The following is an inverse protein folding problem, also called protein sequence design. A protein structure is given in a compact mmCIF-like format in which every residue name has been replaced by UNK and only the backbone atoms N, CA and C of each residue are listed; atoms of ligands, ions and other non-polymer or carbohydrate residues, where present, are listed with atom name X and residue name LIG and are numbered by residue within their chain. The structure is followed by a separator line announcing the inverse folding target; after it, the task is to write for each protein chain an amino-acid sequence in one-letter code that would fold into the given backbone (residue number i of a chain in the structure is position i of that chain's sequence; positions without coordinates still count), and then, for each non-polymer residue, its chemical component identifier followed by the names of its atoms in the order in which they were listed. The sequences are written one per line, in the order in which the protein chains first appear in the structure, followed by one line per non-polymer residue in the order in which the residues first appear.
data_IF_234777585578
#
_entry.id   IF_234777585578
#
_cell.length_a   1.000
_cell.length_b   1.000
_cell.length_c   1.000
_cell.angle_alpha   90.00
_cell.angle_beta   90.00
_cell.angle_gamma   90.00
#
_symmetry.space_group_name_H-M   'P 1'
#
loop_
_entity.id
_entity.type
_entity.pdbx_description
1 polymer ?
#
# COMPACT_ATOMS: atom_id res chain seq x y z
N UNK A 1 -4.15 7.18 15.81
CA UNK A 1 -4.13 5.97 16.23
C UNK A 1 -5.18 5.61 17.21
N UNK A 2 -6.45 5.15 16.82
CA UNK A 2 -8.05 4.89 17.47
C UNK A 2 -7.37 2.77 17.89
N UNK A 3 -8.36 2.92 19.26
CA UNK A 3 -8.35 1.59 20.04
C UNK A 3 -8.34 0.41 18.69
N UNK A 4 -8.71 0.23 17.64
CA UNK A 4 -9.06 -0.63 16.68
C UNK A 4 -7.77 -0.63 16.18
N UNK A 5 -6.83 0.63 15.76
CA UNK A 5 -5.78 -0.16 15.36
C UNK A 5 -4.76 -0.72 16.00
N UNK A 6 -4.59 -0.56 17.63
CA UNK A 6 -3.81 -0.88 18.53
C UNK A 6 -4.30 -2.56 19.17
N UNK A 7 -5.43 -2.87 18.44
CA UNK A 7 -5.56 -4.06 18.27
C UNK A 7 -5.14 -5.02 17.20
N UNK A 8 -5.39 -3.88 15.96
CA UNK A 8 -4.83 -5.05 14.57
C UNK A 8 -3.31 -4.92 14.61
N UNK A 9 -2.59 -3.99 15.50
CA UNK A 9 -1.25 -4.08 15.65
C UNK A 9 -0.65 -5.12 16.52
N UNK A 10 -2.14 -5.18 17.88
CA UNK A 10 -1.65 -6.90 18.24
C UNK A 10 -1.76 -7.62 17.62
N UNK A 11 -2.94 -8.06 16.69
CA UNK A 11 -3.03 -9.64 16.36
C UNK A 11 -1.97 -9.61 15.23
N UNK A 12 -1.75 -8.51 14.57
CA UNK A 12 -0.31 -8.14 13.71
C UNK A 12 1.07 -8.96 14.14
N UNK A 13 1.39 -8.10 15.52
CA UNK A 13 2.74 -8.57 16.21
C UNK A 13 2.42 -10.19 16.83
N UNK A 14 1.04 -10.54 17.18
CA UNK A 14 1.09 -12.51 17.69
C UNK A 14 1.18 -13.07 16.00
N UNK A 15 0.71 -12.63 14.70
CA UNK A 15 1.06 -12.95 13.98
C UNK A 15 2.37 -13.45 13.72
N UNK A 16 3.01 -12.32 13.57
CA UNK A 16 4.95 -12.34 13.24
C UNK A 16 5.20 -13.20 14.16
N UNK A 17 5.00 -13.68 15.37
CA UNK A 17 5.26 -14.31 16.49
C UNK A 17 5.33 -15.37 16.09
N UNK A 18 3.98 -15.90 15.81
CA UNK A 18 3.73 -17.52 15.21
C UNK A 18 4.52 -17.82 13.93
N UNK A 19 5.15 -17.00 13.16
CA UNK A 19 6.02 -17.11 12.47
C UNK A 19 5.62 -17.04 10.88
N UNK A 20 4.29 -17.53 10.81
CA UNK A 20 3.65 -17.33 9.73
C UNK A 20 2.51 -16.18 9.47
N UNK A 21 1.99 -15.50 8.14
CA UNK A 21 1.09 -15.48 7.89
C UNK A 21 -0.01 -15.51 7.51
N UNK A 22 -0.30 -16.02 8.81
CA UNK A 22 -2.27 -17.09 8.67
C UNK A 22 -3.13 -16.12 8.14
N UNK A 23 -3.26 -14.65 8.51
CA UNK A 23 -4.58 -14.36 7.75
C UNK A 23 -3.65 -13.60 6.18
N UNK A 24 -2.92 -13.71 5.46
CA UNK A 24 -2.53 -13.01 4.22
C UNK A 24 -2.49 -12.05 4.22
N UNK A 25 -1.97 -11.08 5.05
CA UNK A 25 -1.92 -9.70 5.20
C UNK A 25 -0.91 -8.74 5.11
N UNK A 26 -0.80 -7.84 4.66
CA UNK A 26 0.58 -6.63 4.49
C UNK A 26 0.35 -5.29 5.69
N UNK A 27 1.04 -5.14 6.89
CA UNK A 27 0.87 -4.26 6.99
C UNK A 27 1.46 -2.83 6.71
N UNK A 28 1.27 -2.01 6.54
CA UNK A 28 1.56 -0.80 5.81
C UNK A 28 1.08 0.40 7.46
N UNK A 29 2.63 0.87 7.52
CA UNK A 29 2.96 1.81 8.71
C UNK A 29 3.01 3.21 8.31
N UNK A 30 2.23 4.09 8.18
CA UNK A 30 2.67 5.54 7.46
C UNK A 30 2.48 6.75 8.63
N UNK A 31 3.25 7.62 8.51
CA UNK A 31 3.18 9.09 9.39
C UNK A 31 4.13 9.81 9.51
N UNK A 32 4.17 10.66 10.16
CA UNK A 32 5.49 11.75 10.61
C UNK A 32 6.78 10.95 11.19
N UNK A 33 7.33 11.71 10.33
CA UNK A 33 9.20 11.12 10.73
C UNK A 33 9.19 11.01 12.61
N UNK A 34 9.96 10.50 12.66
CA UNK A 34 10.12 10.07 14.33
C UNK A 34 8.69 10.02 15.15
N UNK A 35 7.62 9.44 14.24
CA UNK A 35 6.56 9.34 15.33
C UNK A 35 6.43 7.73 15.91
N UNK A 36 8.11 6.74 15.96
CA UNK A 36 7.95 5.47 16.88
C UNK A 36 7.66 4.20 15.78
N UNK A 37 7.50 4.74 14.23
CA UNK A 37 7.30 3.48 13.48
C UNK A 37 8.05 2.26 13.24
N UNK A 38 9.31 3.25 13.79
CA UNK A 38 10.50 2.29 12.96
C UNK A 38 10.82 1.75 14.17
N UNK A 39 10.62 2.37 15.20
CA UNK A 39 10.63 1.47 16.91
C UNK A 39 9.94 0.63 17.20
N UNK A 40 8.63 0.07 17.07
CA UNK A 40 7.76 -0.72 17.15
C UNK A 40 8.49 -1.73 16.17
N UNK A 41 8.23 -1.57 14.75
CA UNK A 41 8.97 -2.62 13.80
C UNK A 41 10.46 -3.29 14.50
N UNK A 42 11.23 -2.12 14.92
CA UNK A 42 12.13 -2.94 16.17
C UNK A 42 12.30 -4.05 17.09
N UNK A 43 11.27 -3.13 17.76
CA UNK A 43 10.79 -4.22 18.95
C UNK A 43 10.08 -5.31 18.54
N UNK A 44 8.98 -5.42 17.36
CA UNK A 44 8.73 -6.64 16.82
C UNK A 44 9.69 -8.07 15.82
N UNK A 45 10.91 -6.86 15.28
CA UNK A 45 11.89 -7.87 15.04
C UNK A 45 12.87 -8.71 15.73
N UNK A 46 12.65 -7.98 17.44
CA UNK A 46 13.44 -8.48 18.56
C UNK A 46 12.50 -9.75 19.10
N UNK A 47 11.68 -9.36 19.36
CA UNK A 47 10.63 -10.62 19.46
C UNK A 47 10.38 -11.72 18.74
N UNK A 48 10.48 -11.58 17.67
CA UNK A 48 10.82 -12.92 16.46
C UNK A 48 12.32 -13.42 16.59
N UNK A 49 13.11 -12.64 16.98
CA UNK A 49 14.23 -12.65 16.85
C UNK A 49 14.72 -11.72 15.69
N UNK A 50 16.09 -11.77 15.43
CA UNK A 50 16.28 -10.28 14.17
C UNK A 50 17.01 -11.70 13.05
N UNK A 51 17.53 -12.81 13.47
CA UNK A 51 17.96 -13.73 12.27
C UNK A 51 17.15 -14.36 11.69
N UNK A 52 15.40 -14.49 12.68
CA UNK A 52 14.18 -14.67 11.13
C UNK A 52 13.85 -13.60 10.76
N UNK A 53 14.40 -12.35 10.45
CA UNK A 53 13.86 -11.26 9.98
C UNK A 53 14.93 -10.77 8.54
N UNK A 54 14.56 -10.37 7.53
CA UNK A 54 15.34 -9.90 6.45
C UNK A 54 14.49 -8.79 5.80
N UNK A 55 15.39 -7.76 4.85
CA UNK A 55 14.97 -6.29 4.54
C UNK A 55 13.76 -7.01 3.21
N UNK A 56 12.52 -6.49 3.16
CA UNK A 56 11.96 -6.80 1.92
C UNK A 56 12.27 -5.59 1.25
N UNK A 57 13.08 -5.45 -0.47
CA UNK A 57 13.01 -4.87 -1.02
C UNK A 57 12.60 -5.16 -2.64
N UNK A 58 11.42 -4.01 -3.04
CA UNK A 58 10.43 -4.94 -3.85
C UNK A 58 10.86 -4.34 -5.33
N UNK A 59 11.65 -3.99 -5.19
CA UNK A 59 12.66 -3.69 -6.67
C UNK A 59 13.45 -4.91 -7.17
N UNK A 60 13.75 -5.39 -6.34
CA UNK A 60 14.82 -6.90 -6.63
C UNK A 60 13.81 -8.58 -6.52
N UNK A 61 12.32 -8.19 -5.74
CA UNK A 61 11.72 -9.32 -6.50
C UNK A 61 11.22 -9.65 -7.51
N UNK A 62 11.63 -9.42 -8.50
CA UNK A 62 11.13 -9.83 -9.31
C UNK A 62 13.15 -10.72 -10.17
N UNK A 63 13.64 -10.25 -9.56
CA UNK A 63 15.53 -10.96 -9.61
C UNK A 63 15.34 -12.45 -8.95
N UNK A 64 16.22 -13.11 -9.71
CA UNK A 64 15.96 -14.69 -9.59
C UNK A 64 16.59 -14.85 -8.31
N UNK A 65 17.71 -14.14 -7.49
CA UNK A 65 18.37 -14.74 -6.18
C UNK A 65 17.75 -13.87 -4.90
N UNK A 66 16.97 -13.04 -5.41
CA UNK A 66 16.02 -12.43 -4.41
C UNK A 66 15.51 -13.37 -3.51
N UNK A 67 14.75 -14.51 -3.73
CA UNK A 67 14.51 -15.09 -3.07
C UNK A 67 15.29 -15.52 -2.03
N UNK A 68 15.89 -16.24 -2.18
CA UNK A 68 17.04 -17.15 -1.58
C UNK A 68 17.49 -16.25 -0.17
N UNK A 69 17.48 -14.82 0.36
CA UNK A 69 17.73 -14.26 1.34
C UNK A 69 16.63 -14.84 2.48
N UNK A 70 15.36 -15.09 1.73
CA UNK A 70 14.05 -14.93 2.31
C UNK A 70 14.48 -16.82 3.43
N UNK A 71 15.34 -17.49 2.50
CA UNK A 71 15.04 -19.05 3.30
C UNK A 71 15.84 -18.68 4.75
N UNK A 72 14.26 -19.75 5.70
CA UNK A 72 14.64 -19.50 6.91
C UNK A 72 14.59 -18.33 7.66
N UNK A 73 13.46 -17.53 6.89
CA UNK A 73 13.08 -15.68 7.66
C UNK A 73 11.80 -15.96 7.40
N UNK A 74 11.15 -15.51 8.48
CA UNK A 74 9.55 -15.43 8.99
C UNK A 74 8.87 -14.08 9.00
N UNK A 75 9.69 -12.73 8.73
CA UNK A 75 9.56 -11.40 8.95
C UNK A 75 10.59 -10.77 7.68
N UNK A 76 9.44 -10.18 6.55
CA UNK A 76 10.36 -9.27 5.88
C UNK A 76 9.57 -7.85 6.37
N UNK A 77 10.70 -6.35 6.67
CA UNK A 77 10.58 -5.38 6.83
C UNK A 77 10.97 -4.60 5.59
N UNK A 78 10.24 -3.23 5.32
CA UNK A 78 11.07 -2.57 4.75
C UNK A 78 10.36 -1.08 5.44
N UNK A 79 12.08 -0.62 6.16
CA UNK A 79 11.90 0.77 6.98
C UNK A 79 12.00 1.94 6.33
N UNK A 80 11.37 3.03 6.59
CA UNK A 80 11.50 4.10 5.82
C UNK A 80 11.73 4.49 4.22
N UNK A 81 10.75 3.68 4.23
CA UNK A 81 10.98 3.60 2.63
C UNK A 81 10.42 5.35 1.72
N UNK A 82 10.41 5.34 0.58
CA UNK A 82 9.96 6.36 -0.07
C UNK A 82 8.50 5.78 -0.57
N UNK A 83 7.85 6.86 -0.80
CA UNK A 83 6.09 6.40 -1.46
C UNK A 83 6.05 5.70 -2.21
N UNK A 84 6.79 5.65 -3.56
CA UNK A 84 6.76 4.73 -4.35
C UNK A 84 7.17 3.90 -4.26
N UNK A 85 7.39 3.08 -3.19
CA UNK A 85 8.11 1.73 -2.85
C UNK A 85 7.23 0.35 -3.15
N UNK A 86 6.22 0.55 -3.31
CA UNK A 86 4.83 -0.33 -3.54
C UNK A 86 4.90 0.42 -5.20
N UNK A 87 5.21 0.97 -6.20
CA UNK A 87 5.03 1.59 -7.22
C UNK A 87 6.15 0.89 -8.09
N UNK A 88 6.55 -0.52 -8.21
CA UNK A 88 7.37 -1.55 -8.62
C UNK A 88 6.87 -2.73 -9.15
N UNK A 89 7.20 -3.24 -10.20
CA UNK A 89 6.83 -4.44 -11.25
C UNK A 89 7.16 -5.78 -9.72
N UNK A 90 8.19 -5.64 -9.42
CA UNK A 90 8.66 -6.85 -8.53
C UNK A 90 7.34 -6.29 -6.92
N UNK A 91 6.88 -5.70 -6.74
CA UNK A 91 5.77 -5.72 -5.37
C UNK A 91 4.88 -6.50 -5.95
N UNK A 92 4.59 -6.78 -7.25
CA UNK A 92 3.31 -7.85 -7.60
C UNK A 92 3.71 -9.22 -6.62
N UNK A 93 4.66 -9.46 -6.30
CA UNK A 93 5.49 -10.87 -5.70
C UNK A 93 5.04 -11.05 -4.14
N UNK A 94 5.26 -9.65 -3.39
CA UNK A 94 4.18 -10.04 -2.40
C UNK A 94 2.82 -10.61 -2.17
N UNK A 95 2.23 -10.35 -3.28
CA UNK A 95 0.84 -11.09 -2.95
C UNK A 95 1.37 -13.00 -3.03
N UNK A 96 2.00 -13.26 -3.76
CA UNK A 96 2.37 -14.64 -3.82
C UNK A 96 3.25 -14.81 -2.44
N UNK A 97 4.49 -14.27 -2.20
CA UNK A 97 5.17 -14.22 -0.54
C UNK A 97 4.29 -14.17 0.69
N UNK A 98 3.38 -13.48 0.75
CA UNK A 98 2.08 -13.63 1.89
C UNK A 98 0.78 -14.45 1.57
N UNK A 99 0.82 -15.06 0.11
CA UNK A 99 -0.58 -15.91 -0.03
C UNK A 99 -0.82 -17.25 0.15
N UNK A 100 0.01 -17.57 0.93
CA UNK A 100 0.00 -19.33 0.92
C UNK A 100 0.71 -19.98 -0.42
N UNK A 101 1.04 -19.30 -1.35
CA UNK A 101 1.61 -19.89 -2.78
C UNK A 101 2.93 -20.23 -2.76
N UNK A 102 3.30 -21.07 -3.99
CA UNK A 102 4.47 -21.69 -4.16
C UNK A 102 5.62 -20.65 -4.67
N UNK A 103 6.25 -20.65 -4.05
CA UNK A 103 7.45 -19.33 -4.31
C UNK A 103 8.90 -20.14 -4.43
N UNK A 104 9.62 -20.70 -5.55
CA UNK A 104 10.48 -21.23 -5.91
C UNK A 104 11.91 -20.22 -5.33
N UNK A 105 12.64 -20.48 -4.58
CA UNK A 105 14.03 -20.08 -4.08
C UNK A 105 14.98 -20.57 -4.87
N UNK A 106 16.09 -19.89 -5.80
CA UNK A 106 17.19 -20.67 -6.65
C UNK A 106 18.79 -19.87 -6.01
N UNK A 107 19.65 -20.83 -5.55
CA UNK A 107 21.01 -19.95 -5.31
C UNK A 107 21.55 -19.27 -6.35
N UNK A 108 22.57 -18.25 -5.66
CA UNK A 108 23.89 -17.71 -7.12
C UNK A 108 24.76 -19.19 -7.01
N UNK A 109 25.07 -19.44 -8.26
CA UNK A 109 26.10 -20.13 -8.31
C UNK A 109 25.36 -21.84 -8.24
N UNK A 110 24.50 -22.14 -8.08
CA UNK A 110 23.83 -23.73 -8.18
C UNK A 110 22.50 -23.61 -9.16
N UNK A 111 22.25 -24.77 -9.72
CA UNK A 111 21.32 -25.44 -10.12
C UNK A 111 20.25 -25.74 -9.69
N UNK A 112 20.42 -25.83 -8.01
CA UNK A 112 19.34 -26.20 -6.89
C UNK A 112 18.16 -25.04 -7.21
N UNK A 113 17.19 -25.46 -6.87
CA UNK A 113 15.73 -24.81 -6.79
C UNK A 113 15.40 -25.49 -5.81
N UNK A 114 14.68 -24.96 -5.04
CA UNK A 114 13.46 -25.41 -3.33
C UNK A 114 12.56 -24.36 -3.73
N UNK A 115 11.31 -25.66 -3.52
CA UNK A 115 9.87 -24.57 -3.36
C UNK A 115 9.42 -24.58 -1.81
N UNK A 116 9.02 -23.51 -1.25
CA UNK A 116 8.93 -22.91 -0.31
C UNK A 116 7.31 -22.21 -0.23
N UNK A 117 6.27 -22.02 1.10
CA UNK A 117 5.14 -21.63 0.61
C UNK A 117 5.46 -20.66 1.25
N UNK A 118 4.90 -19.25 0.37
CA UNK A 118 4.68 -18.06 0.73
C UNK A 118 3.73 -17.66 2.02
N UNK A 119 4.36 -17.89 3.51
CA UNK A 119 3.24 -17.86 4.72
C UNK A 119 4.65 -16.51 5.18
N UNK A 120 5.09 -15.78 4.43
CA UNK A 120 5.99 -14.47 5.00
C UNK A 120 4.91 -13.12 5.63
N UNK A 121 5.11 -13.19 7.12
CA UNK A 121 4.74 -11.64 7.52
C UNK A 121 5.80 -10.64 6.59
N UNK A 122 5.27 -9.69 6.47
CA UNK A 122 5.54 -8.09 5.58
C UNK A 122 5.34 -6.64 6.31
N UNK A 123 6.35 -6.04 7.40
CA UNK A 123 5.96 -4.78 7.39
C UNK A 123 6.47 -3.65 6.79
N UNK A 124 5.70 -2.69 6.43
CA UNK A 124 6.26 -1.92 5.33
C UNK A 124 6.30 -0.37 6.39
N UNK A 125 7.37 0.65 6.21
CA UNK A 125 7.17 1.83 6.94
C UNK A 125 7.40 2.66 6.29
N UNK A 126 6.37 3.88 6.12
CA UNK A 126 7.26 5.16 5.34
C UNK A 126 6.80 6.18 5.78
N UNK A 127 7.28 7.72 5.66
CA UNK A 127 6.73 9.11 6.07
C UNK A 127 5.55 9.80 4.68
N UNK A 128 5.71 9.39 3.90
CA UNK A 128 4.29 9.45 3.04
C UNK A 128 3.59 8.21 3.10
N UNK A 129 2.40 8.57 2.30
CA UNK A 129 1.35 7.92 1.37
C UNK A 129 2.10 7.21 0.62
N UNK A 130 1.72 5.33 0.51
CA UNK A 130 2.66 4.65 -0.28
C UNK A 130 1.61 4.69 -1.64
N UNK A 131 2.54 4.51 -2.71
CA UNK A 131 1.56 4.47 -4.15
C UNK A 131 2.15 3.19 -4.58
N UNK A 132 0.80 2.58 -5.10
CA UNK A 132 0.78 0.92 -5.12
C UNK A 132 0.78 1.30 -6.65
N UNK A 133 1.66 -0.16 -7.23
CA UNK A 133 1.43 -0.78 -8.87
C UNK A 133 0.24 -1.34 -8.97
N UNK A 134 -0.29 -1.58 -9.72
CA UNK A 134 -2.00 -2.42 -9.90
C UNK A 134 -1.55 -3.04 -11.21
N UNK A 135 -2.22 -4.55 -11.72
CA UNK A 135 -1.96 -5.04 -12.90
C UNK A 135 -3.35 -5.50 -13.24
N UNK A 136 -4.51 -4.85 -12.73
CA UNK A 136 -5.92 -4.97 -13.04
C UNK A 136 -6.39 -6.02 -11.50
N UNK A 137 -5.43 -6.03 -10.55
CA UNK A 137 -5.78 -6.96 -9.10
C UNK A 137 -5.92 -5.83 -7.94
N UNK A 138 -6.79 -4.54 -8.54
CA UNK A 138 -6.91 -3.94 -7.33
C UNK A 138 -7.63 -4.50 -5.62
N UNK A 139 -7.95 -5.79 -6.31
CA UNK A 139 -9.33 -6.34 -4.78
C UNK A 139 -7.95 -7.47 -4.40
N UNK A 140 -7.34 -7.61 -4.80
CA UNK A 140 -6.25 -8.61 -4.69
C UNK A 140 -5.14 -8.31 -3.54
N UNK A 141 -5.16 -6.58 -3.55
CA UNK A 141 -4.69 -5.45 -3.09
C UNK A 141 -5.11 -5.40 -1.65
N UNK A 142 -6.47 -5.05 -1.63
CA UNK A 142 -7.56 -4.43 -1.27
C UNK A 142 -7.71 -5.24 -0.28
N UNK A 143 -7.69 -6.79 -0.26
CA UNK A 143 -7.37 -7.96 0.58
C UNK A 143 -6.79 -8.35 1.50
N UNK A 144 -5.38 -7.48 1.25
CA UNK A 144 -4.27 -7.90 1.76
C UNK A 144 -3.98 -6.65 2.80
N UNK A 145 -4.07 -5.68 2.43
CA UNK A 145 -3.08 -4.69 3.03
C UNK A 145 -3.83 -4.22 4.46
N UNK A 146 -2.90 -3.40 5.40
CA UNK A 146 -3.71 -3.32 6.69
C UNK A 146 -2.68 -2.08 6.84
N UNK A 147 -3.73 -1.03 7.15
CA UNK A 147 -3.15 0.49 6.92
C UNK A 147 -3.02 1.17 8.76
N UNK A 148 -2.53 1.55 8.85
CA UNK A 148 -2.26 2.48 10.24
C UNK A 148 -1.04 3.44 9.99
N UNK A 149 -2.13 4.35 10.23
CA UNK A 149 -1.44 6.19 10.01
C UNK A 149 -1.33 6.75 11.01
N UNK A 150 0.62 6.70 11.42
CA UNK A 150 1.06 7.10 12.69
C UNK A 150 0.52 8.53 12.60
N UNK A 151 -0.06 9.26 12.79
CA UNK A 151 -0.77 10.99 13.00
C UNK A 151 -0.17 11.86 14.25
N UNK A 152 0.25 11.15 15.06
CA UNK A 152 0.94 11.90 16.11
C UNK A 152 2.16 12.54 16.01
N UNK A 153 1.78 13.66 16.20
CA UNK A 153 3.44 14.53 16.32
C UNK A 153 5.00 13.64 17.02
N UNK A 154 5.87 13.98 16.50
CA UNK A 154 6.87 13.26 17.08
C UNK A 154 7.00 13.95 18.56
N UNK A 155 7.64 12.93 19.44
CA UNK A 155 8.22 13.46 20.47
C UNK A 155 9.41 14.26 20.88
N UNK A 156 9.14 15.88 21.81
CA UNK A 156 10.28 16.51 21.97
C UNK A 156 11.83 16.01 21.53
N UNK A 157 13.07 16.61 20.94
CA UNK A 157 14.21 16.12 20.95
C UNK A 157 14.78 15.40 22.55
N UNK A 158 14.69 16.48 23.20
CA UNK A 158 14.92 16.57 24.92
C UNK A 158 14.02 14.91 25.26
N UNK A 159 13.09 14.58 24.64
CA UNK A 159 12.07 13.52 25.49
C UNK A 159 12.12 12.55 24.13
N UNK A 160 13.48 12.42 23.16
CA UNK A 160 13.68 11.13 22.69
C UNK A 160 14.48 10.78 23.62
N UNK A 161 14.00 9.13 24.35
CA UNK A 161 14.95 8.19 24.76
C UNK A 161 15.73 7.43 23.67
N UNK A 162 16.85 7.18 23.48
CA UNK A 162 17.78 6.69 22.43
C UNK A 162 18.01 5.44 22.64
N UNK A 163 18.26 4.62 21.89
CA UNK A 163 17.70 3.02 21.68
C UNK A 163 16.38 2.47 22.17
N UNK A 164 15.45 3.21 22.67
CA UNK A 164 13.71 3.25 23.43
C UNK A 164 14.18 1.36 22.77
N UNK A 165 13.82 0.88 21.46
CA UNK A 165 13.64 -0.26 21.18
C UNK A 165 14.32 -1.49 22.03
N UNK A 166 15.86 -1.36 22.01
CA UNK A 166 16.29 -2.03 23.20
C UNK A 166 16.06 -2.23 24.37
N UNK A 167 15.37 -1.02 24.96
CA UNK A 167 15.06 -0.61 26.25
C UNK A 167 13.63 -1.65 26.88
N UNK A 168 13.01 -1.01 26.16
CA UNK A 168 12.02 -2.14 25.34
C UNK A 168 11.65 -3.23 26.10
N UNK A 169 13.08 -3.91 24.94
CA UNK A 169 13.06 -5.10 24.68
C UNK A 169 13.70 -5.92 26.34
N UNK A 170 14.60 -5.29 26.51
CA UNK A 170 15.42 -5.63 28.03
C UNK A 170 14.85 -5.18 29.32
N UNK A 171 13.52 -4.40 29.50
CA UNK A 171 13.13 -3.92 30.34
C UNK A 171 11.65 -4.32 30.57
N UNK A 172 10.88 -4.35 29.57
CA UNK A 172 9.40 -4.76 29.36
C UNK A 172 9.14 -5.85 28.64
N UNK A 173 10.00 -6.43 27.82
CA UNK A 173 10.13 -7.58 26.91
C UNK A 173 8.92 -8.76 27.33
N UNK A 174 9.28 -9.24 28.68
CA UNK A 174 8.38 -9.89 28.92
C UNK A 174 6.62 -9.66 28.83
N UNK A 175 6.50 -8.08 29.14
CA UNK A 175 4.73 -7.65 29.29
C UNK A 175 4.51 -7.79 27.49
N UNK A 176 5.84 -7.29 26.40
CA UNK A 176 5.33 -7.12 24.77
C UNK A 176 5.03 -8.03 24.59
N UNK A 177 5.98 -9.32 25.16
CA UNK A 177 5.93 -10.62 24.42
C UNK A 177 4.53 -11.50 24.69
N UNK A 178 3.56 -11.21 26.18
CA UNK A 178 2.02 -11.52 26.86
C UNK A 178 1.47 -10.82 25.68
N UNK A 179 1.66 -9.27 25.89
CA UNK A 179 0.58 -8.75 24.79
C UNK A 179 0.70 -9.27 23.45
N UNK A 180 1.79 -9.70 22.88
CA UNK A 180 1.59 -10.33 21.31
C UNK A 180 1.04 -11.63 21.43
N UNK A 181 1.48 -12.58 22.10
CA UNK A 181 1.00 -13.76 22.41
C UNK A 181 -0.65 -13.76 22.63
N UNK A 182 -1.05 -12.69 23.29
CA UNK A 182 -2.77 -12.67 23.54
C UNK A 182 -3.58 -12.51 21.98
N UNK A 183 -2.32 -11.40 21.24
CA UNK A 183 -3.05 -11.32 19.43
C UNK A 183 -3.05 -12.56 18.93
N UNK A 184 -1.93 -13.30 19.08
CA UNK A 184 -2.15 -14.58 18.22
C UNK A 184 -2.92 -15.63 18.94
N UNK A 185 -3.13 -15.46 20.37
CA UNK A 185 -4.69 -16.31 20.48
C UNK A 185 -5.93 -15.80 19.82
N UNK A 186 -5.93 -14.29 20.22
CA UNK A 186 -7.37 -14.22 19.15
C UNK A 186 -7.57 -14.12 17.90
N UNK A 187 -6.27 -14.11 17.43
CA UNK A 187 -5.97 -14.44 15.56
C UNK A 187 -6.34 -15.57 15.54
N UNK A 188 -5.96 -16.92 16.27
CA UNK A 188 -6.14 -18.10 16.16
C UNK A 188 -7.52 -18.59 16.15
N UNK A 189 -8.48 -17.74 17.47
CA UNK A 189 -9.55 -17.88 17.56
C UNK A 189 -11.09 -17.35 16.50
N UNK A 190 -9.62 -16.17 15.94
CA UNK A 190 -10.95 -15.63 14.65
C UNK A 190 -10.47 -16.39 13.61
N UNK A 191 -9.93 -17.89 13.82
CA UNK A 191 -9.26 -18.96 12.58
C UNK A 191 -8.35 -18.05 11.33
N UNK A 192 -7.84 -17.56 12.25
CA UNK A 192 -6.29 -16.94 11.63
C UNK A 192 -6.87 -15.52 10.42
N UNK A 193 -8.11 -15.15 10.48
CA UNK A 193 -8.61 -13.56 9.74
C UNK A 193 -8.39 -12.48 10.56
N UNK A 194 -7.99 -11.13 9.97
CA UNK A 194 -7.69 -9.95 10.49
C UNK A 194 -8.97 -9.46 10.43
N UNK A 195 -9.52 -8.96 11.19
CA UNK A 195 -11.09 -8.14 10.27
C UNK A 195 -11.14 -6.83 10.22
N UNK A 196 -11.00 -6.47 9.35
CA UNK A 196 -10.79 -5.30 9.12
C UNK A 196 -12.62 -4.24 9.76
N UNK A 197 -12.47 -3.30 10.36
CA UNK A 197 -13.84 -2.46 10.45
C UNK A 197 -13.48 -1.41 9.64
N UNK A 198 -15.21 -0.67 9.51
CA UNK A 198 -15.11 0.40 7.94
C UNK A 198 -13.81 1.12 8.11
N UNK A 199 -13.56 1.66 8.95
CA UNK A 199 -12.49 2.52 9.07
C UNK A 199 -11.29 2.56 7.91
N UNK A 200 -11.12 1.16 8.55
CA UNK A 200 -9.99 0.45 8.11
C UNK A 200 -9.89 0.17 6.33
N UNK A 201 -11.65 -0.44 6.03
CA UNK A 201 -11.79 -0.61 4.90
C UNK A 201 -11.97 0.70 4.00
N UNK A 202 -12.47 1.99 4.56
CA UNK A 202 -12.32 3.04 3.86
C UNK A 202 -10.95 4.26 3.94
N UNK A 203 -10.14 3.77 4.44
CA UNK A 203 -8.35 3.81 4.57
C UNK A 203 -8.24 3.28 2.93
N UNK A 204 -8.09 1.91 3.50
CA UNK A 204 -7.51 1.52 2.14
C UNK A 204 -8.10 1.52 0.82
N UNK A 205 -9.41 2.03 0.76
CA UNK A 205 -10.21 2.07 -0.43
C UNK A 205 -9.66 3.47 -0.90
N UNK A 206 -9.28 4.56 -0.23
CA UNK A 206 -8.66 5.83 -0.31
C UNK A 206 -6.69 5.77 -0.53
N UNK A 207 -6.24 5.05 -0.05
CA UNK A 207 -4.89 4.24 -0.71
C UNK A 207 -5.04 3.94 -2.33
N UNK A 208 -5.88 3.04 -2.68
CA UNK A 208 -6.17 2.21 -3.75
C UNK A 208 -6.27 3.19 -4.61
N UNK A 209 -7.35 4.22 -4.56
CA UNK A 209 -8.15 5.12 -5.14
C UNK A 209 -6.77 6.32 -5.78
N UNK A 210 -6.43 6.68 -4.42
CA UNK A 210 -4.98 7.23 -4.73
C UNK A 210 -3.57 7.31 -5.30
N UNK A 211 -3.82 5.85 -5.60
CA UNK A 211 -2.41 4.93 -6.20
C UNK A 211 -2.84 4.78 -7.94
N UNK A 212 -4.11 5.49 -8.16
CA UNK A 212 -4.55 5.18 -9.96
C UNK A 212 -5.72 6.76 -9.75
N UNK A 213 -5.04 7.97 -9.48
CA UNK A 213 -6.15 9.29 -9.55
C UNK A 213 -6.75 9.46 -10.58
N UNK A 214 -5.64 9.01 -11.79
CA UNK A 214 -6.73 9.47 -13.36
C UNK A 214 -7.51 8.53 -13.59
N UNK A 215 -7.18 7.53 -13.32
CA UNK A 215 -8.37 5.78 -13.54
C UNK A 215 -9.54 6.04 -12.65
N UNK A 216 -9.40 6.46 -11.66
CA UNK A 216 -10.37 6.67 -10.15
C UNK A 216 -11.05 7.64 -10.93
N UNK A 217 -10.60 8.87 -11.55
CA UNK A 217 -11.11 9.90 -11.73
C UNK A 217 -12.13 9.75 -13.09
N UNK A 218 -11.66 8.67 -13.95
CA UNK A 218 -12.52 8.83 -15.72
C UNK A 218 -13.50 7.86 -14.96
N UNK A 219 -13.64 6.65 -14.47
CA UNK A 219 -14.21 5.67 -13.60
C UNK A 219 -15.84 6.23 -13.27
N UNK A 220 -15.50 7.28 -12.02
CA UNK A 220 -16.80 8.04 -11.15
C UNK A 220 -16.71 9.19 -11.71
N UNK A 221 -16.45 9.85 -12.24
CA UNK A 221 -16.57 11.19 -13.10
C UNK A 221 -16.90 11.17 -14.65
N UNK A 222 -16.55 10.65 -15.53
CA UNK A 222 -16.92 10.58 -17.12
C UNK A 222 -17.66 9.53 -17.26
N UNK A 223 -18.72 10.14 -17.94
CA UNK A 223 -19.77 9.02 -18.25
C UNK A 223 -20.18 9.31 -19.86
N UNK A 224 -20.55 8.02 -20.55
CA UNK A 224 -20.78 8.10 -21.99
C UNK A 224 -22.29 9.05 -22.19
N UNK A 225 -22.11 9.97 -23.37
CA UNK A 225 -23.06 10.60 -23.61
C UNK A 225 -23.02 10.91 -25.07
N UNK A 226 -23.96 10.53 -26.12
CA UNK A 226 -24.05 10.36 -27.21
C UNK A 226 -24.17 11.87 -27.76
N UNK A 227 -24.89 12.63 -27.25
CA UNK A 227 -24.83 13.80 -27.38
C UNK A 227 -23.69 14.79 -27.01
N UNK A 228 -22.86 14.29 -26.09
CA UNK A 228 -21.99 15.59 -25.64
C UNK A 228 -20.58 15.28 -26.46
N UNK A 229 -20.09 16.26 -26.21
CA UNK A 229 -18.27 15.84 -26.12
C UNK A 229 -17.55 17.06 -25.14
N UNK A 230 -16.59 16.64 -24.68
CA UNK A 230 -16.07 17.01 -23.25
C UNK A 230 -15.00 17.24 -24.12
N UNK A 231 -13.76 18.88 -23.86
CA UNK A 231 -13.10 19.19 -23.95
C UNK A 231 -11.64 18.91 -22.81
N UNK A 232 -10.20 18.29 -23.35
CA UNK A 232 -9.23 18.30 -22.27
C UNK A 232 -9.17 19.46 -21.24
N UNK A 233 -9.47 21.25 -21.84
CA UNK A 233 -9.56 22.27 -20.39
C UNK A 233 -10.50 21.63 -19.53
N UNK A 234 -11.82 21.34 -19.67
CA UNK A 234 -12.92 20.82 -19.11
C UNK A 234 -12.34 19.46 -18.31
N UNK A 235 -12.04 18.46 -19.38
CA UNK A 235 -11.19 17.54 -17.96
C UNK A 235 -10.29 17.65 -16.89
N UNK A 236 -9.59 18.51 -17.70
CA UNK A 236 -8.12 18.82 -16.29
C UNK A 236 -9.04 19.72 -15.37
N UNK A 237 -9.90 20.87 -15.46
CA UNK A 237 -10.45 21.39 -14.61
C UNK A 237 -11.61 20.76 -13.34
N UNK A 238 -12.09 19.76 -13.87
CA UNK A 238 -12.62 18.55 -13.28
C UNK A 238 -12.60 17.85 -12.10
N UNK A 239 -10.96 17.22 -12.62
CA UNK A 239 -9.93 16.43 -12.86
C UNK A 239 -9.58 16.79 -10.97
N UNK A 240 -8.96 18.04 -11.16
CA UNK A 240 -8.33 19.25 -10.22
C UNK A 240 -9.69 19.29 -8.98
N UNK A 241 -10.61 19.52 -9.42
CA UNK A 241 -12.18 19.69 -8.68
C UNK A 241 -11.89 18.00 -7.60
N UNK A 242 -12.13 17.59 -8.31
CA UNK A 242 -12.18 16.02 -8.36
C UNK A 242 -10.76 15.78 -7.24
N UNK A 243 -9.66 15.98 -7.38
CA UNK A 243 -8.52 16.00 -6.38
C UNK A 243 -8.47 16.82 -5.04
N UNK A 244 -9.20 17.77 -4.96
CA UNK A 244 -9.40 18.31 -3.88
C UNK A 244 -10.59 17.56 -2.49
N UNK A 245 -11.78 17.13 -3.99
CA UNK A 245 -12.43 16.84 -3.17
C UNK A 245 -12.19 15.04 -2.25
N UNK A 246 -11.24 14.71 -3.12
CA UNK A 246 -10.83 13.00 -2.68
C UNK A 246 -9.29 13.70 -1.81
N UNK A 247 -9.29 14.83 -1.14
CA UNK A 247 -8.03 15.47 -0.67
C UNK A 247 -6.26 14.96 -1.01
N UNK A 248 -6.29 14.75 -2.07
CA UNK A 248 -5.05 14.45 -3.28
C UNK A 248 -4.57 15.66 -3.36
N UNK A 249 -3.18 15.59 -3.42
CA UNK A 249 -1.94 16.66 -4.02
C UNK A 249 -2.65 16.82 -5.21
N UNK A 250 -3.32 18.26 -6.00
CA UNK A 250 -3.53 18.06 -7.29
C UNK A 250 -1.88 18.73 -8.10
N UNK A 251 -1.65 17.66 -9.33
CA UNK A 251 -1.02 17.48 -10.33
C UNK A 251 -1.34 18.66 -10.92
N UNK A 252 0.22 19.24 -11.34
CA UNK A 252 0.19 20.52 -12.57
C UNK A 252 -0.77 19.93 -14.27
N UNK A 253 -1.15 21.16 -14.77
CA UNK A 253 -2.04 20.88 -15.91
C UNK A 253 -1.28 19.75 -17.25
N UNK A 254 0.05 20.26 -17.68
CA UNK A 254 0.77 19.19 -18.09
C UNK A 254 0.88 17.91 -17.87
N UNK A 255 1.05 17.60 -16.31
CA UNK A 255 0.83 15.67 -16.41
C UNK A 255 -0.46 15.64 -16.55
N UNK A 256 -1.31 16.47 -15.89
CA UNK A 256 -2.75 15.89 -15.85
C UNK A 256 -3.28 15.55 -17.14
N UNK A 257 -2.68 16.62 -18.46
CA UNK A 257 -2.90 16.04 -20.25
C UNK A 257 -2.18 15.28 -20.55
N UNK A 258 -1.16 14.74 -19.66
CA UNK A 258 -0.40 13.40 -20.38
C UNK A 258 -1.01 12.46 -19.90
N UNK A 259 -1.31 12.13 -18.50
CA UNK A 259 -1.58 11.19 -18.09
C UNK A 259 -3.50 10.77 -18.61
N UNK A 260 -4.19 11.55 -18.64
CA UNK A 260 -5.73 11.45 -18.53
C UNK A 260 -6.26 10.79 -19.93
N UNK A 261 -5.33 10.58 -21.48
CA UNK A 261 -5.36 9.78 -22.09
C UNK A 261 -5.36 8.37 -22.22
N UNK A 262 -4.20 8.06 -21.06
CA UNK A 262 -4.32 6.90 -21.23
C UNK A 262 -5.28 6.09 -20.06
N UNK A 263 -5.81 7.04 -19.41
CA UNK A 263 -6.88 6.48 -18.29
C UNK A 263 -8.48 6.22 -19.06
N UNK A 264 -8.66 7.16 -19.98
CA UNK A 264 -9.59 7.31 -21.27
C UNK A 264 -9.58 6.05 -21.96
N UNK A 265 -8.62 5.73 -22.24
CA UNK A 265 -8.43 4.72 -23.17
C UNK A 265 -8.15 3.40 -22.57
N UNK A 266 -7.87 2.97 -21.33
CA UNK A 266 -8.19 1.88 -20.46
C UNK A 266 -9.35 1.92 -19.64
N UNK A 267 -10.11 2.62 -19.28
CA UNK A 267 -11.73 2.91 -18.91
C UNK A 267 -12.77 2.53 -19.73
N UNK A 268 -12.27 3.57 -21.08
CA UNK A 268 -13.61 3.81 -21.88
C UNK A 268 -13.35 3.27 -23.20
N UNK A 269 -12.17 2.78 -23.92
CA UNK A 269 -11.06 2.60 -25.31
C UNK A 269 -11.43 4.06 -25.79
N UNK A 270 -11.40 5.12 -25.15
CA UNK A 270 -11.22 6.75 -25.88
C UNK A 270 -10.43 6.74 -26.48
N UNK A 271 -10.13 7.38 -27.46
CA UNK A 271 -9.01 8.05 -28.27
C UNK A 271 -9.32 9.89 -28.23
N UNK A 272 -8.40 10.66 -27.74
CA UNK A 272 -8.44 11.74 -27.67
C UNK A 272 -8.46 12.41 -29.74
N UNK A 273 -9.10 13.21 -29.52
CA UNK A 273 -10.01 13.77 -30.63
C UNK A 273 -9.27 15.10 -31.04
N UNK A 274 -9.11 15.93 -31.87
CA UNK A 274 -8.45 17.64 -31.97
C UNK A 274 -9.58 18.75 -32.42
N UNK A 275 -10.93 17.80 -33.22
CA UNK A 275 -12.03 18.68 -33.59
C UNK A 275 -13.28 18.91 -32.75
N UNK A 276 -13.09 18.65 -31.57
CA UNK A 276 -14.23 19.19 -30.46
C UNK A 276 -13.86 20.75 -30.31
N UNK A 277 -15.54 20.83 -30.54
CA UNK A 277 -15.77 22.56 -30.69
C UNK A 277 -15.92 22.40 -29.23
N UNK A 278 -15.20 23.30 -28.76
CA UNK A 278 -15.19 24.30 -27.42
C UNK A 278 -16.52 25.25 -27.73
N UNK A 279 -16.64 25.93 -26.07
CA UNK A 279 -17.41 27.30 -25.89
C UNK A 279 -17.59 28.00 -26.67
N UNK A 280 -15.86 28.45 -27.26
CA UNK A 280 -15.50 29.95 -27.97
C UNK A 280 -15.59 29.43 -29.46
N UNK A 281 -16.46 28.55 -29.91
CA UNK A 281 -16.64 27.88 -31.23
C UNK A 281 -15.66 27.76 -32.06
N UNK A 282 -14.26 27.56 -31.55
CA UNK A 282 -12.59 26.76 -32.37
C UNK A 282 -13.02 25.41 -32.13
N UNK A 283 -12.07 24.79 -32.57
CA UNK A 283 -11.74 23.26 -32.70
C UNK A 283 -10.39 23.59 -31.54
N UNK A 284 -10.63 22.07 -30.59
CA UNK A 284 -10.21 21.76 -29.81
C UNK A 284 -9.82 20.60 -29.21
N UNK A 285 -8.73 20.09 -28.63
CA UNK A 285 -8.39 18.64 -27.94
C UNK A 285 -9.28 18.18 -26.78
N UNK A 286 -9.95 16.63 -27.46
CA UNK A 286 -11.18 16.32 -26.33
C UNK A 286 -11.18 15.39 -26.45
N UNK A 287 -12.77 14.18 -26.05
CA UNK A 287 -13.17 13.51 -26.74
C UNK A 287 -14.51 13.44 -26.60
N UNK A 288 -15.42 12.65 -27.64
CA UNK A 288 -17.00 12.32 -28.25
C UNK A 288 -17.71 11.61 -27.61
N UNK A 289 -18.89 11.77 -27.08
CA UNK A 289 -19.74 11.21 -26.58
C UNK A 289 -19.26 10.98 -24.81
N UNK A 290 -18.76 11.60 -24.54
CA UNK A 290 -18.86 11.76 -23.24
C UNK A 290 -18.93 12.75 -22.66
N UNK A 291 -19.43 13.21 -21.19
CA UNK A 291 -19.47 14.30 -20.04
C UNK A 291 -18.72 14.24 -18.74
N UNK A 292 -18.89 15.16 -18.03
CA UNK A 292 -18.61 14.91 -16.74
C UNK A 292 -19.79 14.78 -15.53
N UNK A 293 -19.69 14.04 -14.60
CA UNK A 293 -21.02 13.95 -14.09
C UNK A 293 -20.95 15.50 -13.04
N UNK A 294 -22.41 15.92 -12.93
CA UNK A 294 -22.24 17.09 -12.20
C UNK A 294 -22.19 17.56 -10.82
N UNK A 295 -22.41 15.93 -10.56
CA UNK A 295 -22.44 16.10 -8.46
C UNK A 295 -21.35 15.94 -7.99
N UNK A 296 -20.39 16.78 -8.57
CA UNK A 296 -19.12 16.26 -7.36
C UNK A 296 -18.74 18.15 -7.07
#
# INVERSE_FOLDING_TARGET
MSPADIELLQLYAGQALLGMNISQTILLLTGTAGGGKSTLVNVIEGLVGRWNCTELRTEFLNTRFENSRMLGKTLLTAKDVPGNFLNTAGAQRLKALTGKDTVTLEYKNSNEAFDISGVFNAIITSNSTLQLRFEGDEDAWRRRLLWVPYERPPVLAEEKIADLDRILLEEEGSGILNWAMDGAQKLLQSGGKIIRDEEQKRRIDQLIAGSSPYDTFVVHCVIGNPDRAITTEELVCRFKDFSKTMGWTVSSDRKIENELPGAMFRVHGAHKRTDIRGKDGKYKRGYMYFSVNSGI
#
